data_IF_560891332586
#
_entry.id   IF_560891332586
#
_cell.length_a   1.000
_cell.length_b   1.000
_cell.length_c   1.000
_cell.angle_alpha   90.00
_cell.angle_beta   90.00
_cell.angle_gamma   90.00
#
_symmetry.space_group_name_H-M   'P 1'
#
loop_
_entity.id
_entity.type
_entity.pdbx_description
1 polymer ?
#
# COMPACT_ATOMS: atom_id res chain seq x y z
N UNK A 1 5.17 1.13 -12.11
CA UNK A 1 3.77 0.86 -12.50
C UNK A 1 3.04 -0.24 -11.66
N UNK A 2 2.23 -0.26 -10.82
CA UNK A 2 1.42 -1.00 -10.54
C UNK A 2 0.83 -1.71 -10.93
N UNK A 3 0.66 -1.76 -12.83
CA UNK A 3 0.48 -2.46 -13.79
C UNK A 3 1.20 -3.83 -14.00
N UNK A 4 1.76 -4.40 -13.23
CA UNK A 4 2.56 -5.89 -14.15
C UNK A 4 2.82 -6.20 -12.67
N UNK A 5 2.05 -5.74 -11.60
CA UNK A 5 1.94 -6.66 -10.39
C UNK A 5 0.77 -8.09 -10.24
N UNK A 6 0.57 -9.19 -10.54
CA UNK A 6 0.01 -10.08 -10.10
C UNK A 6 -0.38 -10.21 -8.53
N UNK A 7 -1.25 -9.44 -8.52
CA UNK A 7 -1.98 -8.78 -7.18
C UNK A 7 -2.58 -10.10 -6.19
N UNK A 8 -3.38 -10.82 -7.57
CA UNK A 8 -3.92 -12.24 -6.68
C UNK A 8 -2.82 -13.03 -6.44
N UNK A 9 -1.78 -13.49 -6.55
CA UNK A 9 -0.65 -14.24 -6.88
C UNK A 9 0.21 -13.93 -5.43
N UNK A 10 0.51 -12.29 -5.32
CA UNK A 10 1.48 -11.76 -4.18
C UNK A 10 0.54 -11.80 -2.72
N UNK A 11 -0.96 -11.99 -3.13
CA UNK A 11 -1.91 -12.22 -1.86
C UNK A 11 -1.90 -13.92 -0.65
N UNK A 12 -1.24 -14.67 -2.16
CA UNK A 12 -1.03 -15.68 -1.51
C UNK A 12 0.14 -16.31 -0.58
N UNK A 13 1.11 -14.97 -0.62
CA UNK A 13 1.88 -15.13 0.77
C UNK A 13 1.50 -14.91 1.80
N UNK A 14 0.45 -14.15 2.32
CA UNK A 14 -0.33 -14.10 3.59
C UNK A 14 -0.92 -15.52 4.30
N UNK A 15 -0.47 -15.58 5.46
CA UNK A 15 -0.91 -16.67 6.33
C UNK A 15 -2.46 -16.82 6.18
N UNK A 16 -3.06 -17.64 6.11
CA UNK A 16 -4.53 -17.72 5.71
C UNK A 16 -5.26 -16.99 6.96
N UNK A 17 -5.18 -17.00 8.48
CA UNK A 17 -6.15 -16.53 9.50
C UNK A 17 -5.16 -15.58 9.96
N UNK A 18 -3.84 -15.95 10.40
CA UNK A 18 -2.91 -15.62 11.55
C UNK A 18 -2.90 -14.19 10.39
N UNK A 19 -2.87 -14.08 9.54
CA UNK A 19 -1.94 -12.92 8.94
C UNK A 19 -2.93 -11.24 9.15
N UNK A 20 -1.91 -10.13 9.26
CA UNK A 20 -2.47 -8.99 9.84
C UNK A 20 -1.82 -7.76 8.87
N UNK A 21 -2.56 -7.36 8.04
CA UNK A 21 -2.05 -6.15 7.29
C UNK A 21 -2.55 -4.59 7.90
N UNK A 22 -1.69 -3.66 8.24
CA UNK A 22 -2.11 -2.03 8.48
C UNK A 22 -1.77 -1.22 7.73
N UNK A 23 -2.50 -0.17 6.80
CA UNK A 23 -2.43 0.46 6.04
C UNK A 23 -2.68 1.90 6.56
N UNK A 24 -1.85 3.15 6.94
CA UNK A 24 -2.22 4.51 7.60
C UNK A 24 -3.81 4.94 6.96
N UNK A 25 -3.95 4.97 5.36
CA UNK A 25 -5.07 4.77 4.98
C UNK A 25 -6.63 4.08 4.94
N UNK A 26 -6.18 3.12 5.23
CA UNK A 26 -7.72 2.38 5.09
C UNK A 26 -7.74 1.31 6.05
N UNK A 27 -7.10 1.02 7.26
CA UNK A 27 -7.08 0.52 8.35
C UNK A 27 -6.23 -0.98 8.39
N UNK A 28 -7.24 -1.59 9.21
CA UNK A 28 -6.38 -3.19 9.79
C UNK A 28 -7.41 -4.14 9.19
N UNK A 29 -6.48 -5.30 8.10
CA UNK A 29 -7.41 -6.13 7.95
C UNK A 29 -6.66 -7.36 8.49
N UNK A 30 -7.83 -8.52 8.33
CA UNK A 30 -7.18 -9.78 9.26
C UNK A 30 -7.09 -11.09 8.26
N UNK A 31 -6.57 -11.75 8.15
CA UNK A 31 -6.39 -13.16 7.55
C UNK A 31 -6.18 -12.32 5.74
N UNK A 32 -5.89 -13.69 5.07
CA UNK A 32 -5.33 -13.88 3.51
C UNK A 32 -6.94 -12.79 2.77
N UNK A 33 -8.27 -14.02 2.76
CA UNK A 33 -9.50 -13.31 2.25
C UNK A 33 -9.67 -11.66 2.80
N UNK A 34 -9.37 -11.25 3.57
CA UNK A 34 -10.24 -9.44 3.79
C UNK A 34 -8.80 -9.00 3.16
N UNK A 35 -7.44 -9.24 3.61
CA UNK A 35 -6.47 -8.16 3.10
C UNK A 35 -6.48 -8.67 1.19
N UNK A 36 -7.03 -9.91 0.64
CA UNK A 36 -6.81 -10.20 -0.91
C UNK A 36 -8.25 -9.36 -1.10
N UNK A 37 -9.40 -9.34 -0.63
CA UNK A 37 -10.50 -8.72 -1.07
C UNK A 37 -10.08 -6.82 -0.68
N UNK A 38 -9.04 -6.20 0.16
CA UNK A 38 -8.74 -5.07 -0.28
C UNK A 38 -8.08 -4.89 -1.33
N UNK A 39 -6.75 -4.97 -1.47
CA UNK A 39 -5.80 -5.24 -2.02
C UNK A 39 -6.76 -4.90 -3.40
N UNK A 40 -7.64 -6.44 -4.18
CA UNK A 40 -7.62 -6.45 -5.55
C UNK A 40 -9.02 -5.49 -5.85
N UNK A 41 -9.49 -4.67 -4.65
CA UNK A 41 -10.47 -3.61 -4.77
C UNK A 41 -9.68 -1.96 -4.99
N UNK A 42 -9.14 -1.87 -4.02
CA UNK A 42 -8.51 -0.88 -4.17
C UNK A 42 -6.89 -0.72 -4.98
N UNK A 43 -5.98 -1.86 -5.62
CA UNK A 43 -4.51 -1.36 -6.32
C UNK A 43 -5.25 -0.94 -7.48
N UNK A 44 -6.41 -1.22 -8.41
CA UNK A 44 -6.82 -0.99 -9.45
C UNK A 44 -7.04 0.37 -9.69
N UNK A 45 -7.29 1.02 -8.90
CA UNK A 45 -7.96 2.42 -8.63
C UNK A 45 -7.01 3.05 -8.27
N UNK A 46 -5.54 2.99 -7.80
CA UNK A 46 -4.40 3.77 -7.23
C UNK A 46 -3.77 4.41 -8.19
N UNK A 47 -3.98 4.22 -9.66
CA UNK A 47 -3.21 4.97 -10.76
C UNK A 47 -1.88 4.57 -10.92
N UNK A 48 -0.98 5.77 -11.40
CA UNK A 48 0.32 5.48 -11.92
C UNK A 48 1.42 5.81 -10.61
N UNK A 49 1.05 5.26 -9.41
CA UNK A 49 2.39 5.18 -8.27
C UNK A 49 3.44 4.38 -8.33
N UNK A 50 4.50 4.70 -8.13
CA UNK A 50 5.54 4.17 -7.65
C UNK A 50 6.16 4.33 -5.97
N UNK A 51 6.35 3.27 -5.51
CA UNK A 51 7.67 2.78 -4.39
C UNK A 51 8.71 2.85 -4.86
N UNK A 52 9.73 4.23 -4.80
CA UNK A 52 11.17 4.10 -4.89
C UNK A 52 11.94 3.75 -3.74
N UNK A 53 12.63 2.36 -3.43
CA UNK A 53 13.44 2.55 -1.69
C UNK A 53 14.02 3.84 -1.95
N UNK A 54 14.66 3.51 -0.35
CA UNK A 54 15.43 4.31 0.42
C UNK A 54 16.09 3.63 0.98
N UNK A 55 17.61 3.81 0.91
CA UNK A 55 18.37 2.85 1.21
C UNK A 55 17.96 1.36 1.00
N UNK A 56 19.12 0.59 2.28
CA UNK A 56 19.29 -0.23 1.90
C UNK A 56 18.10 -1.65 2.30
N UNK A 57 17.42 -2.28 1.49
CA UNK A 57 16.48 -3.34 2.30
C UNK A 57 17.12 -4.55 3.75
N UNK A 58 16.51 -4.45 4.58
CA UNK A 58 16.70 -4.65 6.13
C UNK A 58 15.95 -6.42 6.29
N UNK A 59 16.36 -7.43 5.72
CA UNK A 59 15.71 -8.69 5.29
C UNK A 59 16.74 -10.03 5.75
N UNK A 60 16.03 -10.22 7.14
CA UNK A 60 16.55 -11.44 7.16
C UNK A 60 16.23 -13.06 7.09
N UNK A 61 14.77 -13.12 6.96
CA UNK A 61 14.42 -14.00 6.59
C UNK A 61 12.81 -14.18 7.70
N UNK A 62 12.99 -13.50 8.80
CA UNK A 62 12.04 -13.71 9.91
C UNK A 62 11.42 -11.88 9.57
N UNK A 63 12.23 -11.24 9.45
CA UNK A 63 11.67 -10.05 8.89
C UNK A 63 12.36 -9.11 7.86
N UNK A 64 11.11 -8.08 7.11
CA UNK A 64 11.61 -7.47 6.37
C UNK A 64 11.36 -5.68 6.42
N UNK A 65 12.12 -5.24 6.58
CA UNK A 65 12.20 -3.11 6.57
C UNK A 65 12.66 -2.69 5.37
N UNK A 66 11.53 -1.56 4.55
CA UNK A 66 12.39 -1.48 3.64
C UNK A 66 11.69 0.41 3.70
N UNK A 67 12.44 1.08 3.51
CA UNK A 67 12.18 2.72 3.55
C UNK A 67 11.83 2.94 2.10
N UNK A 68 11.14 4.34 1.66
CA UNK A 68 10.17 4.74 0.35
C UNK A 68 10.15 5.62 0.31
N UNK A 69 9.84 6.15 -0.71
CA UNK A 69 9.22 7.80 -1.13
C UNK A 69 7.82 6.53 -2.61
N UNK A 70 6.94 7.22 -1.88
CA UNK A 70 5.85 7.13 -2.62
C UNK A 70 5.67 8.24 -3.97
N UNK A 71 5.63 7.71 -5.52
CA UNK A 71 6.14 8.97 -6.57
C UNK A 71 4.55 8.63 -7.06
N UNK A 72 4.06 9.52 -7.50
CA UNK A 72 2.99 10.32 -8.39
C UNK A 72 3.96 9.91 -9.62
N UNK A 73 3.41 9.66 -11.11
CA UNK A 73 3.56 9.52 -12.55
C UNK A 73 2.67 9.98 -13.02
N UNK A 74 2.81 11.15 -13.61
CA UNK A 74 2.00 12.15 -14.56
C UNK A 74 1.31 11.59 -15.51
N UNK A 75 0.37 12.29 -16.42
CA UNK A 75 0.37 11.76 -17.72
C UNK A 75 1.27 12.25 -18.81
N UNK A 76 2.21 12.94 -18.27
CA UNK A 76 2.78 13.87 -19.09
C UNK A 76 4.06 13.14 -18.62
N UNK A 77 4.53 12.20 -17.41
CA UNK A 77 5.68 11.47 -17.39
C UNK A 77 6.65 11.91 -15.95
N UNK A 78 6.05 13.67 -15.77
CA UNK A 78 6.65 13.83 -14.48
C UNK A 78 6.56 13.11 -13.43
N UNK A 79 7.19 13.06 -12.40
CA UNK A 79 7.12 12.29 -11.20
C UNK A 79 7.48 13.11 -10.16
N UNK A 80 5.85 13.44 -9.22
CA UNK A 80 5.64 13.91 -7.65
C UNK A 80 6.11 13.33 -7.00
N UNK A 81 6.54 13.78 -5.55
CA UNK A 81 6.86 12.80 -4.79
C UNK A 81 5.39 12.89 -3.97
N UNK A 82 4.86 12.75 -2.95
CA UNK A 82 4.10 12.05 -2.26
C UNK A 82 3.96 11.89 -0.79
N UNK A 83 4.53 10.72 -0.33
CA UNK A 83 4.62 10.99 0.92
C UNK A 83 5.85 9.73 0.93
N UNK A 84 6.71 10.43 2.03
CA UNK A 84 8.22 9.17 2.32
C UNK A 84 7.45 8.14 3.93
N UNK A 85 7.84 6.90 3.45
CA UNK A 85 7.09 5.49 4.31
C UNK A 85 8.21 4.61 4.57
N UNK A 86 7.81 3.67 5.58
CA UNK A 86 8.41 2.43 5.42
C UNK A 86 7.00 1.20 5.90
N UNK A 87 7.74 0.27 5.10
CA UNK A 87 7.06 -0.97 4.93
C UNK A 87 7.65 -1.94 6.10
N UNK A 88 6.82 -2.46 7.11
CA UNK A 88 7.30 -3.81 8.02
C UNK A 88 6.37 -4.91 7.51
N UNK A 89 7.35 -5.98 7.40
CA UNK A 89 6.93 -7.25 7.53
C UNK A 89 7.46 -8.83 8.28
N UNK A 90 6.70 -9.47 8.76
CA UNK A 90 7.40 -10.31 9.73
C UNK A 90 6.53 -11.83 9.08
N UNK A 91 7.19 -12.78 8.89
CA UNK A 91 7.43 -14.15 8.23
C UNK A 91 7.67 -15.12 9.41
N UNK A 92 6.45 -16.21 9.18
CA UNK A 92 6.36 -17.45 10.02
C UNK A 92 6.22 -18.59 9.00
N UNK A 93 6.99 -19.58 9.09
CA UNK A 93 6.53 -20.72 8.40
C UNK A 93 6.69 -20.70 6.86
N UNK A 94 7.23 -19.56 6.33
CA UNK A 94 7.25 -18.95 4.49
C UNK A 94 6.11 -18.02 4.44
N UNK A 95 4.90 -17.61 5.46
CA UNK A 95 3.97 -16.85 4.89
C UNK A 95 4.25 -15.53 5.88
N UNK A 96 3.82 -14.73 5.60
CA UNK A 96 3.17 -13.20 5.86
C UNK A 96 2.70 -13.37 7.48
N UNK A 97 2.97 -13.12 8.16
CA UNK A 97 1.79 -13.01 9.12
C UNK A 97 2.05 -11.62 9.34
N UNK A 98 2.30 -10.68 9.83
CA UNK A 98 2.93 -9.25 9.34
C UNK A 98 2.57 -8.49 8.44
N UNK A 99 2.31 -7.50 7.83
CA UNK A 99 2.21 -5.98 7.44
C UNK A 99 1.84 -5.07 7.70
N UNK A 100 2.60 -3.78 7.67
CA UNK A 100 2.34 -2.56 8.12
C UNK A 100 3.06 -1.35 7.66
N UNK A 101 2.27 -0.40 6.98
CA UNK A 101 2.96 0.50 6.14
C UNK A 101 3.43 1.49 7.19
N UNK A 102 4.06 2.73 7.46
CA UNK A 102 4.16 3.76 7.90
C UNK A 102 4.61 5.36 7.59
N UNK A 103 3.48 6.14 7.56
CA UNK A 103 3.97 7.24 6.48
C UNK A 103 3.13 8.68 7.08
N UNK A 104 3.30 9.80 7.23
CA UNK A 104 2.70 10.79 7.16
C UNK A 104 1.50 10.92 6.39
N UNK A 105 0.09 10.64 6.86
CA UNK A 105 -0.90 11.29 5.82
C UNK A 105 -1.32 12.25 5.41
N UNK A 106 -1.08 13.15 6.28
CA UNK A 106 -1.39 14.98 5.96
C UNK A 106 -0.73 15.27 4.73
N UNK A 107 0.81 14.76 4.76
CA UNK A 107 1.27 15.11 2.76
C UNK A 107 0.42 14.38 1.78
N UNK A 108 -0.53 13.76 1.71
CA UNK A 108 -1.44 13.66 1.13
C UNK A 108 -2.46 13.99 0.26
N UNK A 109 -2.74 15.30 1.31
CA UNK A 109 -4.24 15.95 1.77
C UNK A 109 -3.27 17.88 0.77
N UNK A 110 -1.94 17.69 0.45
CA UNK A 110 -1.55 18.81 0.46
C UNK A 110 -1.83 19.01 -1.59
N UNK A 111 -2.44 20.59 -2.19
CA UNK A 111 -3.23 20.50 -3.16
C UNK A 111 -1.82 19.95 -4.47
N UNK A 112 -0.66 20.24 -4.36
CA UNK A 112 0.54 19.75 -5.35
C UNK A 112 0.07 17.92 -5.22
N UNK A 113 0.20 16.95 -4.38
CA UNK A 113 -0.17 16.07 -4.28
C UNK A 113 -1.46 15.02 -4.68
N UNK A 114 -2.61 15.76 -4.58
CA UNK A 114 -4.03 15.97 -4.86
C UNK A 114 -3.88 16.05 -6.24
N UNK A 115 -3.44 16.75 -7.01
CA UNK A 115 -3.54 17.16 -8.74
C UNK A 115 -2.69 16.34 -8.84
N UNK A 116 -1.51 15.50 -8.74
CA UNK A 116 -0.54 14.82 -9.08
C UNK A 116 -1.27 13.47 -9.07
N UNK A 117 -2.17 13.13 -7.77
CA UNK A 117 -2.56 11.73 -8.05
C UNK A 117 -3.69 11.80 -8.82
N UNK A 118 -4.54 12.57 -9.01
CA UNK A 118 -5.47 12.83 -10.17
C UNK A 118 -5.16 12.58 -11.35
N UNK A 119 -3.95 13.35 -11.87
CA UNK A 119 -3.23 12.82 -13.31
C UNK A 119 -2.06 11.79 -13.58
N UNK A 120 -2.09 11.33 -12.71
CA UNK A 120 -1.55 9.91 -12.49
C UNK A 120 -2.85 8.90 -12.72
N UNK A 121 -3.64 8.86 -12.67
CA UNK A 121 -5.15 8.35 -12.63
C UNK A 121 -5.81 7.49 -11.56
N UNK A 122 -5.37 8.43 -10.34
CA UNK A 122 -5.91 7.88 -8.87
C UNK A 122 -7.85 7.66 -9.12
N UNK A 123 -8.49 6.60 -8.98
CA UNK A 123 -9.91 7.44 -8.63
C UNK A 123 -10.60 7.12 -7.27
N UNK A 124 -9.47 6.37 -6.53
CA UNK A 124 -9.74 6.39 -5.34
C UNK A 124 -10.33 7.89 -4.89
N UNK A 125 -11.62 7.29 -4.03
CA UNK A 125 -12.13 8.20 -3.25
C UNK A 125 -12.62 8.41 -1.71
N UNK A 126 -12.88 9.61 -0.73
CA UNK A 126 -13.09 9.14 0.00
C UNK A 126 -13.89 8.43 0.92
N UNK A 127 -15.20 7.62 -0.16
CA UNK A 127 -16.02 6.78 0.96
C UNK A 127 -15.46 5.63 0.02
N UNK A 128 -14.50 5.16 -0.52
CA UNK A 128 -13.64 3.94 -0.66
C UNK A 128 -12.53 3.99 0.47
N UNK A 129 -12.53 4.70 1.15
CA UNK A 129 -11.46 4.88 2.56
C UNK A 129 -12.45 4.60 3.72
N UNK A 130 -13.58 5.17 3.36
CA UNK A 130 -14.09 4.91 4.78
C UNK A 130 -14.81 3.84 4.46
N UNK A 131 -15.44 3.18 3.52
CA UNK A 131 -16.12 1.54 3.22
C UNK A 131 -14.84 0.62 4.18
N UNK A 132 -13.70 0.76 4.67
CA UNK A 132 -12.63 -0.03 5.26
C UNK A 132 -12.80 0.15 6.46
N UNK A 133 -12.53 1.64 6.81
CA UNK A 133 -12.45 2.03 8.16
C UNK A 133 -13.54 1.87 8.52
N UNK A 134 -14.82 1.63 8.75
CA UNK A 134 -16.14 1.50 9.24
C UNK A 134 -16.35 0.11 9.36
N UNK A 135 -15.32 -0.93 9.09
CA UNK A 135 -15.58 -2.11 9.20
C UNK A 135 -15.97 -2.68 10.53
N UNK A 136 -15.19 -2.03 11.52
CA UNK A 136 -15.72 -2.48 13.17
C UNK A 136 -16.64 -1.61 13.90
N UNK A 137 -17.43 -0.88 13.24
CA UNK A 137 -18.34 -0.40 13.48
C UNK A 137 -19.96 -0.88 13.35
#
# INVERSE_FOLDING_TARGET
MCSEVDFDADCDQFHPTDSVYIDPIFGEFHGRDEIKSWIMDIMPRVGRIEFVPVGPELNNGKTYLQEWIQVAVTSTGERVPMTRGTSVRRYKDGSTIYAADYFDIATLTTPEVMAASRDCGSTITTDDIMKYKLRGL
#
